data_IF_586569138655
#
_entry.id   IF_586569138655
#
_cell.length_a   1.000
_cell.length_b   1.000
_cell.length_c   1.000
_cell.angle_alpha   90.00
_cell.angle_beta   90.00
_cell.angle_gamma   90.00
#
_symmetry.space_group_name_H-M   'P 1'
#
loop_
_entity.id
_entity.type
_entity.pdbx_description
1 polymer ?
#
# COMPACT_ATOMS: atom_id res chain seq x y z
N UNK A 1 10.60 3.63 -5.60
CA UNK A 1 9.11 3.55 -4.86
C UNK A 1 8.43 4.47 -5.25
N UNK A 2 8.69 5.86 -4.62
CA UNK A 2 7.64 7.20 -5.16
C UNK A 2 7.22 7.44 -6.23
N UNK A 3 8.10 7.28 -7.38
CA UNK A 3 7.40 6.76 -8.40
C UNK A 3 6.87 6.41 -8.95
N UNK A 4 6.58 4.79 -8.72
CA UNK A 4 5.61 3.71 -8.77
C UNK A 4 4.10 4.10 -8.47
N UNK A 5 4.85 5.06 -6.62
CA UNK A 5 3.38 4.91 -6.19
C UNK A 5 2.65 6.35 -7.16
N UNK A 6 3.36 6.95 -7.82
CA UNK A 6 2.51 8.34 -8.23
C UNK A 6 2.26 8.12 -9.66
N UNK A 7 2.41 7.13 -10.24
CA UNK A 7 2.22 6.50 -11.90
C UNK A 7 1.00 5.28 -11.17
N UNK A 8 0.64 5.15 -10.12
CA UNK A 8 -0.57 4.53 -9.62
C UNK A 8 -1.75 5.72 -10.36
N UNK A 9 -2.53 4.72 -11.53
CA UNK A 9 -3.61 4.84 -11.80
C UNK A 9 -4.86 4.70 -11.13
N UNK A 10 -6.45 4.81 -11.26
CA UNK A 10 -7.26 4.91 -10.59
C UNK A 10 -7.66 2.89 -10.28
N UNK A 11 -7.75 2.70 -9.35
CA UNK A 11 -8.24 1.76 -8.86
C UNK A 11 -6.80 0.42 -9.38
N UNK A 12 -5.59 0.80 -9.58
CA UNK A 12 -4.42 -0.12 -9.39
C UNK A 12 -4.05 0.07 -8.13
N UNK A 13 -3.27 -1.41 -7.96
CA UNK A 13 -2.36 -1.14 -6.45
C UNK A 13 -0.68 -1.60 -7.06
N UNK A 14 -0.24 -1.59 -5.58
CA UNK A 14 0.93 -1.56 -5.48
C UNK A 14 1.11 -2.46 -4.03
N UNK A 15 1.75 -3.95 -4.01
CA UNK A 15 1.84 -4.51 -3.21
C UNK A 15 3.20 -4.55 -3.09
N UNK A 16 3.53 -4.82 -1.31
CA UNK A 16 4.50 -4.85 -0.69
C UNK A 16 5.28 -5.36 0.64
N UNK A 17 5.65 -6.67 1.05
CA UNK A 17 5.33 -7.31 2.07
C UNK A 17 6.67 -6.48 3.68
N UNK A 18 6.22 -6.00 4.32
CA UNK A 18 6.85 -5.62 5.48
C UNK A 18 7.75 -7.02 6.62
N UNK A 19 9.47 -6.53 6.82
CA UNK A 19 10.39 -7.22 7.36
C UNK A 19 9.68 -7.95 8.46
N UNK A 20 9.56 -8.99 9.13
CA UNK A 20 8.63 -10.12 9.79
C UNK A 20 8.53 -9.42 10.93
N UNK A 21 9.33 -8.97 11.72
CA UNK A 21 9.08 -7.97 12.89
C UNK A 21 7.98 -7.31 12.97
N UNK A 22 7.71 -6.46 12.38
CA UNK A 22 6.20 -5.95 11.99
C UNK A 22 5.01 -6.45 11.73
N UNK A 23 5.14 -7.55 11.64
CA UNK A 23 4.06 -9.19 11.37
C UNK A 23 3.50 -8.94 10.00
N UNK A 24 3.07 -10.53 9.81
CA UNK A 24 2.92 -11.04 8.32
C UNK A 24 2.45 -10.00 7.27
N UNK A 25 1.84 -9.12 7.56
CA UNK A 25 0.84 -8.32 6.94
C UNK A 25 1.25 -7.83 5.20
N UNK A 26 0.63 -8.31 4.41
CA UNK A 26 1.14 -7.54 2.87
C UNK A 26 0.27 -6.17 3.22
N UNK A 27 1.10 -5.08 2.56
CA UNK A 27 0.90 -4.12 2.27
C UNK A 27 0.59 -3.39 1.11
N UNK A 28 -0.69 -3.63 0.43
CA UNK A 28 -1.66 -2.85 -0.78
C UNK A 28 -1.74 -0.87 -0.86
N UNK A 29 -1.08 -0.89 -1.48
CA UNK A 29 -0.86 0.60 -1.84
C UNK A 29 -2.18 0.91 -3.09
N UNK A 30 -3.82 1.50 -2.72
CA UNK A 30 -4.51 1.60 -3.43
C UNK A 30 -4.30 2.76 -4.31
N UNK A 31 -4.97 3.04 -5.49
CA UNK A 31 -4.98 4.48 -5.70
C UNK A 31 -7.11 4.09 -6.25
N UNK A 32 -7.11 4.76 -5.61
CA UNK A 32 -8.97 5.13 -5.27
C UNK A 32 -9.42 5.79 -7.02
N UNK A 33 -10.53 4.63 -6.76
CA UNK A 33 -10.91 5.06 -8.44
C UNK A 33 -12.21 5.83 -8.46
N UNK A 34 -12.36 6.94 -7.46
CA UNK A 34 -13.45 7.81 -7.43
C UNK A 34 -12.63 8.96 -7.03
N UNK A 35 -11.17 8.83 -6.95
CA UNK A 35 -10.79 10.53 -6.80
C UNK A 35 -10.66 11.19 -7.85
N UNK A 36 -10.90 12.58 -7.25
CA UNK A 36 -11.90 13.59 -8.20
C UNK A 36 -10.58 14.93 -8.62
N UNK A 37 -9.46 14.67 -7.90
CA UNK A 37 -8.48 15.29 -7.56
C UNK A 37 -8.44 16.12 -6.41
N UNK A 38 -9.71 16.17 -5.28
CA UNK A 38 -9.61 16.24 -4.20
C UNK A 38 -9.67 15.23 -3.10
N UNK A 39 -8.86 15.86 -1.44
CA UNK A 39 -8.86 14.79 -0.58
C UNK A 39 -7.64 13.92 -0.85
N UNK A 40 -8.21 12.33 -0.31
CA UNK A 40 -7.13 11.59 -0.55
C UNK A 40 -7.00 10.42 -1.74
N UNK A 41 -5.77 10.45 -2.28
CA UNK A 41 -5.74 9.84 -3.67
C UNK A 41 -5.29 8.53 -3.62
N UNK A 42 -4.76 7.99 -2.39
CA UNK A 42 -4.21 6.59 -2.17
C UNK A 42 -4.54 6.19 -0.57
N UNK A 43 -5.01 4.37 -0.92
CA UNK A 43 -5.04 3.94 0.53
C UNK A 43 -3.82 3.30 0.57
N UNK A 44 -3.92 2.98 2.01
CA UNK A 44 -2.63 2.05 2.65
C UNK A 44 -3.74 0.94 3.08
N UNK A 45 -3.11 -0.26 2.83
CA UNK A 45 -4.32 -1.32 3.22
C UNK A 45 -3.30 -2.37 4.12
N UNK A 46 -3.63 -3.05 4.82
CA UNK A 46 -2.93 -4.31 5.37
C UNK A 46 -3.90 -5.59 4.78
N UNK A 47 -3.67 -6.60 4.77
CA UNK A 47 -3.76 -7.48 4.76
C UNK A 47 -3.13 -8.92 4.80
N UNK A 48 -3.52 -9.80 6.12
CA UNK A 48 -3.19 -10.43 6.53
C UNK A 48 -2.55 -11.80 5.25
N UNK A 49 -1.26 -12.75 4.73
CA UNK A 49 -1.13 -13.50 3.91
C UNK A 49 -2.02 -14.78 4.06
N UNK A 50 -2.66 -15.17 3.02
CA UNK A 50 -2.81 -16.75 2.53
C UNK A 50 -2.37 -17.54 1.20
N UNK A 51 -1.73 -18.44 1.94
CA UNK A 51 -1.21 -19.20 1.17
C UNK A 51 -0.11 -18.52 -0.32
N UNK A 52 0.21 -17.61 0.52
CA UNK A 52 1.41 -16.25 -0.22
C UNK A 52 1.10 -15.72 -0.56
N UNK A 53 0.14 -15.39 -0.51
CA UNK A 53 -0.92 -14.18 -1.19
C UNK A 53 -2.07 -13.20 -0.29
N UNK A 54 -2.11 -12.21 -1.10
CA UNK A 54 -3.02 -11.43 -0.18
C UNK A 54 -4.38 -12.01 0.46
N UNK A 55 -4.48 -12.47 1.77
CA UNK A 55 -5.65 -12.61 2.28
C UNK A 55 -7.08 -11.39 1.90
N UNK A 56 -8.11 -12.36 2.52
CA UNK A 56 -9.69 -11.65 1.89
C UNK A 56 -10.11 -10.53 2.60
N UNK A 57 -9.33 -10.38 4.00
CA UNK A 57 -9.23 -9.46 4.70
C UNK A 57 -8.49 -8.48 4.68
N UNK A 58 -8.82 -7.21 4.54
CA UNK A 58 -8.27 -5.99 3.90
C UNK A 58 -8.80 -4.76 5.02
N UNK A 59 -7.92 -4.26 5.95
CA UNK A 59 -7.82 -2.90 7.22
C UNK A 59 -7.09 -1.95 6.39
N UNK A 60 -8.00 -0.72 5.73
CA UNK A 60 -7.34 0.32 5.32
C UNK A 60 -6.53 0.93 7.25
N UNK A 61 -5.30 1.42 6.93
CA UNK A 61 -4.33 1.76 8.00
C UNK A 61 -4.57 3.31 8.13
N UNK A 62 -4.19 3.37 6.65
CA UNK A 62 -4.99 4.79 6.55
C UNK A 62 -5.01 5.45 4.71
N UNK A 63 -5.22 6.68 5.00
CA UNK A 63 -5.55 7.53 3.58
C UNK A 63 -4.69 8.93 3.65
N UNK A 64 -3.94 8.58 1.82
CA UNK A 64 -3.32 10.00 1.83
C UNK A 64 -3.20 10.44 0.87
N UNK A 65 -2.82 11.66 0.18
CA UNK A 65 -2.55 12.26 -0.42
C UNK A 65 -1.06 12.42 -1.38
N UNK A 66 -0.66 11.84 -0.60
CA UNK A 66 1.04 12.16 -0.03
C UNK A 66 2.23 10.93 -0.32
N UNK A 67 2.35 10.50 -1.70
CA UNK A 67 3.48 9.42 -1.98
C UNK A 67 4.80 9.59 -1.56
N UNK A 68 5.01 10.81 -0.90
CA UNK A 68 5.89 10.40 -0.08
C UNK A 68 6.01 9.91 0.94
N UNK A 69 4.96 10.39 1.87
CA UNK A 69 4.86 9.48 3.01
C UNK A 69 4.47 8.36 2.99
N UNK A 70 3.91 7.76 2.04
CA UNK A 70 3.55 6.24 2.00
C UNK A 70 5.10 5.64 1.86
N UNK A 71 6.09 5.87 0.36
CA UNK A 71 7.16 5.20 0.62
C UNK A 71 7.77 5.43 1.77
N UNK A 72 8.13 6.59 2.55
CA UNK A 72 9.06 6.66 3.94
C UNK A 72 8.86 5.65 4.94
N UNK A 73 7.34 5.70 5.12
CA UNK A 73 6.38 4.12 6.14
C UNK A 73 7.04 2.91 6.01
N UNK A 74 7.07 2.56 4.42
CA UNK A 74 7.57 1.34 3.67
C UNK A 74 9.41 1.29 4.02
N UNK A 75 9.64 1.88 3.83
CA UNK A 75 11.07 2.28 3.60
C UNK A 75 11.49 2.09 5.60
N UNK A 76 11.32 3.02 6.32
CA UNK A 76 11.25 3.00 7.34
C UNK A 76 10.45 1.12 8.47
N UNK A 77 10.19 -0.04 7.51
CA UNK A 77 9.69 -0.74 7.88
C UNK A 77 10.33 -2.39 7.12
N UNK A 78 11.45 -1.49 6.51
CA UNK A 78 12.33 -2.39 5.36
C UNK A 78 11.38 -3.22 4.50
N UNK A 79 10.12 -2.46 4.11
CA UNK A 79 9.83 -3.43 2.76
C UNK A 79 10.40 -3.45 2.05
N UNK A 80 9.33 -4.62 1.06
CA UNK A 80 10.39 -5.37 0.05
C UNK A 80 9.66 -5.29 -1.05
N UNK A 81 9.17 -5.15 -2.44
CA UNK A 81 8.13 -4.97 -3.33
C UNK A 81 7.43 -6.91 -3.27
N UNK A 82 6.21 -6.99 -3.44
CA UNK A 82 5.07 -8.12 -3.22
C UNK A 82 5.27 -8.60 -4.56
N UNK A 83 5.35 -9.56 -5.43
CA UNK A 83 5.31 -10.26 -6.55
C UNK A 83 3.98 -11.29 -6.50
#
# INVERSE_FOLDING_TARGET
MIEAIDQLGPGQQLMYKLAEMYGPEIIIIEAKKDFDGKGHKYAVIGSPPVNGRPGPQRNTIWETGKPKAIAAWLLGRDAKPFA
#
